data_IF_147918440614
#
_entry.id   IF_147918440614
#
_cell.length_a   1.000
_cell.length_b   1.000
_cell.length_c   1.000
_cell.angle_alpha   90.00
_cell.angle_beta   90.00
_cell.angle_gamma   90.00
#
_symmetry.space_group_name_H-M   'P 1'
#
loop_
_entity.id
_entity.type
_entity.pdbx_description
1 polymer ?
#
# COMPACT_ATOMS: atom_id res chain seq x y z
N UNK A 1 -1.11 17.33 -31.54
CA UNK A 1 0.11 16.88 -30.63
C UNK A 1 0.21 17.34 -29.52
N UNK A 2 -0.87 18.40 -28.80
CA UNK A 2 -0.66 19.05 -27.33
C UNK A 2 -1.26 18.02 -26.34
N UNK A 3 -2.16 17.11 -26.74
CA UNK A 3 -2.94 16.15 -25.51
C UNK A 3 -2.73 15.01 -25.70
N UNK A 4 -1.15 14.73 -25.72
CA UNK A 4 -0.58 13.84 -25.46
C UNK A 4 -0.10 13.44 -24.45
N UNK A 5 -0.19 12.38 -23.64
CA UNK A 5 0.35 11.84 -21.81
C UNK A 5 1.49 11.48 -22.20
N UNK A 6 1.81 11.46 -23.56
CA UNK A 6 3.44 10.89 -23.64
C UNK A 6 4.26 12.09 -23.95
N UNK A 7 5.18 12.08 -23.53
CA UNK A 7 6.14 13.51 -23.23
C UNK A 7 6.04 14.19 -22.50
N UNK A 8 4.68 14.63 -21.22
CA UNK A 8 5.03 15.18 -20.30
C UNK A 8 5.57 15.39 -18.84
N UNK A 9 6.59 14.19 -19.40
CA UNK A 9 8.21 14.24 -18.54
C UNK A 9 7.98 14.48 -17.29
N UNK A 10 7.10 13.97 -16.06
CA UNK A 10 6.34 14.47 -14.71
C UNK A 10 7.65 14.59 -13.94
N UNK A 11 8.59 13.27 -14.52
CA UNK A 11 10.07 12.94 -13.37
C UNK A 11 10.61 13.86 -13.81
N UNK A 12 10.22 15.14 -14.09
CA UNK A 12 11.34 16.62 -14.22
C UNK A 12 10.78 17.44 -12.67
N UNK A 13 9.67 16.83 -12.39
CA UNK A 13 9.10 17.86 -11.22
C UNK A 13 10.07 17.37 -10.38
N UNK A 14 10.47 16.21 -9.50
CA UNK A 14 11.21 16.21 -8.54
C UNK A 14 12.64 16.63 -8.47
N UNK A 15 13.46 16.68 -10.07
CA UNK A 15 14.52 16.87 -10.46
C UNK A 15 14.62 18.59 -10.40
N UNK A 16 13.28 19.01 -10.69
CA UNK A 16 13.73 20.33 -10.77
C UNK A 16 13.44 21.14 -9.01
N UNK A 17 12.63 19.90 -8.40
CA UNK A 17 12.09 21.22 -7.23
C UNK A 17 13.82 20.62 -6.15
N UNK A 18 14.52 19.77 -6.72
CA UNK A 18 15.87 19.58 -6.21
C UNK A 18 16.90 19.96 -6.37
N UNK A 19 16.90 20.89 -7.95
CA UNK A 19 17.87 21.70 -8.27
C UNK A 19 17.43 22.85 -8.04
N UNK A 20 16.77 23.97 -7.70
CA UNK A 20 16.12 25.00 -7.98
C UNK A 20 15.54 25.41 -6.50
N UNK A 21 15.50 24.40 -5.32
CA UNK A 21 15.00 24.74 -3.92
C UNK A 21 13.85 25.21 -3.91
N UNK A 22 12.87 25.07 -4.98
CA UNK A 22 11.35 25.56 -4.47
C UNK A 22 10.45 24.48 -5.38
N UNK A 23 9.16 25.08 -4.82
CA UNK A 23 7.83 24.47 -4.99
C UNK A 23 7.81 24.29 -6.42
N UNK A 24 7.23 23.15 -7.26
CA UNK A 24 7.10 23.15 -8.37
C UNK A 24 5.76 22.81 -8.89
N UNK A 25 5.08 22.98 -9.67
CA UNK A 25 3.42 22.72 -10.10
C UNK A 25 3.60 21.97 -11.32
N UNK A 26 2.70 21.61 -12.28
CA UNK A 26 2.02 21.03 -13.26
C UNK A 26 1.44 22.23 -14.29
N UNK A 27 1.74 22.16 -15.44
CA UNK A 27 0.29 23.20 -16.30
C UNK A 27 0.30 22.04 -17.08
N UNK A 28 -0.92 21.53 -16.92
CA UNK A 28 -1.03 20.18 -17.63
C UNK A 28 -2.02 20.34 -18.94
N UNK A 29 -1.57 19.89 -20.65
CA UNK A 29 -2.71 20.38 -21.59
C UNK A 29 -3.48 19.30 -21.84
N UNK A 30 -3.02 17.60 -21.36
CA UNK A 30 -3.29 16.23 -21.46
C UNK A 30 -5.17 15.75 -21.16
N UNK A 31 -5.44 14.77 -21.84
CA UNK A 31 -7.08 14.63 -21.62
C UNK A 31 -7.32 14.27 -20.30
N UNK A 32 -8.51 14.50 -19.78
CA UNK A 32 -9.04 13.67 -18.59
C UNK A 32 -7.83 14.33 -17.40
N UNK A 33 -7.61 13.34 -16.31
CA UNK A 33 -7.19 13.69 -15.12
C UNK A 33 -5.72 13.01 -15.18
N UNK A 34 -5.39 11.92 -14.97
CA UNK A 34 -4.61 10.79 -15.08
C UNK A 34 -2.93 11.55 -14.76
N UNK A 35 -2.89 12.39 -15.99
CA UNK A 35 -1.40 13.37 -15.96
C UNK A 35 -1.19 14.04 -14.34
N UNK A 36 -2.23 15.00 -14.07
CA UNK A 36 -2.56 15.93 -12.78
C UNK A 36 -2.32 15.20 -11.43
N UNK A 37 -2.98 13.86 -11.51
CA UNK A 37 -3.14 13.10 -10.50
C UNK A 37 -1.87 12.48 -10.05
N UNK A 38 -0.88 11.93 -11.30
CA UNK A 38 0.13 11.57 -11.14
C UNK A 38 1.06 12.53 -10.69
N UNK A 39 1.45 13.79 -11.36
CA UNK A 39 2.30 14.79 -10.57
C UNK A 39 2.37 14.95 -9.19
N UNK A 40 0.98 14.72 -8.74
CA UNK A 40 1.27 15.07 -7.67
C UNK A 40 1.94 13.94 -6.29
N UNK A 41 1.84 12.74 -6.92
CA UNK A 41 2.84 11.49 -6.21
C UNK A 41 4.07 11.68 -6.63
N UNK A 42 4.81 12.63 -7.32
CA UNK A 42 6.08 12.93 -7.90
C UNK A 42 6.33 14.87 -6.86
N UNK A 43 5.33 15.34 -6.43
CA UNK A 43 5.67 16.07 -5.55
C UNK A 43 5.09 17.83 -6.29
N UNK A 44 4.47 17.91 -7.17
CA UNK A 44 3.56 18.75 -7.97
C UNK A 44 2.75 19.20 -6.42
N UNK A 45 2.71 20.85 -6.25
CA UNK A 45 2.13 21.72 -5.48
C UNK A 45 0.88 22.08 -6.01
N UNK A 46 0.97 22.59 -7.43
CA UNK A 46 -0.03 23.38 -7.83
C UNK A 46 0.05 22.64 -8.83
N UNK A 47 -1.43 22.15 -9.20
CA UNK A 47 -1.78 21.95 -10.90
C UNK A 47 -2.58 22.76 -11.58
N UNK A 48 -2.54 23.71 -12.63
CA UNK A 48 -2.98 24.39 -14.04
C UNK A 48 -3.91 23.69 -14.58
N UNK A 49 -5.01 23.66 -15.03
CA UNK A 49 -5.52 22.83 -15.84
C UNK A 49 -6.62 23.66 -16.70
N UNK A 50 -6.36 23.67 -18.00
CA UNK A 50 -7.92 24.16 -18.66
C UNK A 50 -9.04 24.12 -18.49
N UNK A 51 -10.07 24.58 -18.37
CA UNK A 51 -11.27 25.04 -17.75
C UNK A 51 -12.60 25.30 -19.06
N UNK A 52 -13.93 24.54 -19.43
CA UNK A 52 -14.45 25.02 -20.57
C UNK A 52 -15.79 24.79 -19.40
N UNK A 53 -17.33 25.62 -19.58
CA UNK A 53 -18.42 25.05 -19.12
C UNK A 53 -18.91 23.67 -20.01
N UNK A 54 -18.67 23.97 -21.27
CA UNK A 54 -18.83 22.48 -22.29
C UNK A 54 -17.98 23.06 -23.40
N UNK A 55 -17.25 21.76 -23.95
CA UNK A 55 -16.70 21.62 -25.19
C UNK A 55 -17.24 21.62 -26.08
N UNK A 56 -18.85 21.23 -26.09
CA UNK A 56 -19.78 21.61 -27.06
C UNK A 56 -19.66 22.71 -27.49
N UNK A 57 -19.47 23.63 -26.99
CA UNK A 57 -19.72 25.65 -26.87
C UNK A 57 -18.80 25.65 -28.14
N UNK A 58 -17.69 24.77 -28.01
CA UNK A 58 -16.72 25.42 -29.31
C UNK A 58 -15.38 26.03 -28.51
N UNK A 59 -14.31 26.41 -29.14
CA UNK A 59 -13.51 27.68 -28.56
C UNK A 59 -12.25 26.66 -28.77
N UNK A 60 -11.25 28.10 -28.43
CA UNK A 60 -9.53 27.40 -29.04
C UNK A 60 -8.86 26.20 -28.39
N UNK A 61 -9.14 26.27 -27.05
CA UNK A 61 -8.33 24.99 -26.24
C UNK A 61 -10.02 24.07 -25.27
N UNK A 62 -10.99 24.34 -26.04
CA UNK A 62 -12.29 23.72 -25.56
C UNK A 62 -11.63 22.23 -25.62
N UNK A 63 -11.70 21.45 -26.81
CA UNK A 63 -11.28 20.50 -27.42
C UNK A 63 -10.00 19.68 -25.84
N UNK A 64 -9.45 20.06 -25.07
CA UNK A 64 -8.87 19.39 -24.18
C UNK A 64 -8.99 19.76 -22.34
N UNK A 65 -10.38 21.19 -22.83
CA UNK A 65 -10.10 21.74 -21.36
C UNK A 65 -11.46 20.91 -20.70
N UNK A 66 -11.42 20.60 -19.22
CA UNK A 66 -12.22 19.59 -18.16
C UNK A 66 -13.42 20.73 -18.34
N UNK A 67 -14.37 20.00 -18.35
CA UNK A 67 -15.96 20.39 -17.99
C UNK A 67 -16.12 20.63 -16.21
N UNK A 68 -16.85 20.80 -15.73
CA UNK A 68 -17.21 21.18 -14.58
C UNK A 68 -17.46 19.81 -13.56
N UNK A 69 -18.03 18.74 -14.27
CA UNK A 69 -17.53 17.38 -13.57
C UNK A 69 -16.06 16.74 -13.56
N UNK A 70 -15.70 17.05 -14.59
CA UNK A 70 -14.37 16.26 -14.47
C UNK A 70 -13.27 17.49 -13.68
N UNK A 71 -13.31 19.00 -13.76
CA UNK A 71 -13.21 19.72 -12.71
C UNK A 71 -13.35 18.98 -11.21
N UNK A 72 -14.29 18.97 -10.99
CA UNK A 72 -14.78 18.33 -9.79
C UNK A 72 -14.41 17.26 -9.46
N UNK A 73 -13.68 16.18 -9.94
CA UNK A 73 -13.12 15.04 -10.02
C UNK A 73 -12.16 15.16 -9.68
N UNK A 74 -11.09 16.40 -10.80
CA UNK A 74 -10.02 16.30 -10.36
C UNK A 74 -9.53 16.83 -8.98
N UNK A 75 -10.19 17.79 -8.66
CA UNK A 75 -10.12 18.44 -6.95
C UNK A 75 -10.12 17.10 -6.03
N UNK A 76 -11.16 16.23 -6.19
CA UNK A 76 -11.30 15.23 -5.10
C UNK A 76 -10.18 14.10 -4.99
N UNK A 77 -10.22 13.69 -6.37
CA UNK A 77 -8.89 12.70 -6.64
C UNK A 77 -7.60 13.38 -6.19
N UNK A 78 -7.34 14.98 -6.40
CA UNK A 78 -5.73 14.93 -6.19
C UNK A 78 -6.12 15.58 -4.55
N UNK A 79 -7.03 15.25 -4.09
CA UNK A 79 -7.00 15.59 -2.09
C UNK A 79 -7.01 14.13 -1.90
N UNK A 80 -7.75 13.40 -2.36
CA UNK A 80 -7.25 11.86 -1.83
C UNK A 80 -5.98 10.91 -2.54
N UNK A 81 -5.50 11.32 -3.40
CA UNK A 81 -3.71 11.51 -3.56
C UNK A 81 -3.22 12.03 -2.63
N UNK A 82 -2.93 12.96 -2.68
CA UNK A 82 -1.80 13.40 -1.13
C UNK A 82 -2.48 13.35 -0.49
N UNK A 83 -3.81 12.69 0.24
CA UNK A 83 -3.52 12.31 1.62
C UNK A 83 -2.84 10.77 1.70
N UNK A 84 -2.89 10.07 0.00
CA UNK A 84 -2.40 8.40 0.42
C UNK A 84 -0.85 8.43 0.22
N UNK A 85 -0.16 9.51 -0.11
CA UNK A 85 1.35 9.59 -0.22
C UNK A 85 1.56 9.32 1.03
N UNK A 86 0.94 9.55 2.48
CA UNK A 86 1.84 9.62 3.75
C UNK A 86 2.57 9.47 3.67
N UNK A 87 3.74 9.04 4.96
CA UNK A 87 5.06 8.52 4.68
C UNK A 87 5.59 7.61 4.87
N UNK A 88 6.62 7.07 5.11
CA UNK A 88 7.20 5.67 4.68
C UNK A 88 7.42 5.32 6.30
N UNK A 89 6.26 4.00 6.25
CA UNK A 89 5.56 3.05 6.98
C UNK A 89 5.93 1.07 7.21
N UNK A 90 7.09 1.00 7.32
CA UNK A 90 7.22 -0.45 7.33
C UNK A 90 6.59 -1.17 9.12
N UNK A 91 6.16 -2.14 8.85
CA UNK A 91 5.21 -2.28 9.96
C UNK A 91 3.80 -2.81 9.72
N UNK A 92 3.02 -3.11 10.67
CA UNK A 92 1.74 -3.00 10.80
C UNK A 92 0.85 -2.30 11.53
N UNK A 93 -0.07 -1.39 10.85
CA UNK A 93 -0.29 -0.42 11.39
C UNK A 93 -2.05 -0.48 12.18
N UNK A 94 -2.82 0.43 13.00
CA UNK A 94 -3.46 0.36 14.09
C UNK A 94 -4.82 -0.78 13.61
N UNK A 95 -5.08 -0.39 12.39
CA UNK A 95 -6.64 -0.99 11.51
C UNK A 95 -5.37 -2.59 11.31
N UNK A 96 -4.94 -2.68 10.99
CA UNK A 96 -3.55 -3.87 10.76
C UNK A 96 -3.93 -5.09 11.65
N UNK A 97 -4.06 -4.23 13.59
CA UNK A 97 -3.66 -5.57 14.04
C UNK A 97 -5.09 -5.91 14.57
N UNK A 98 -6.07 -5.80 14.05
CA UNK A 98 -7.36 -6.15 14.67
C UNK A 98 -7.47 -7.83 13.24
N UNK A 99 -6.72 -7.51 11.86
CA UNK A 99 -6.25 -8.78 10.98
C UNK A 99 -5.24 -9.75 11.43
N UNK A 100 -4.82 -9.23 12.53
CA UNK A 100 -3.24 -10.94 12.74
C UNK A 100 -3.84 -11.68 12.94
N UNK A 101 -5.26 -11.62 13.81
CA UNK A 101 -5.94 -12.72 14.30
C UNK A 101 -6.06 -13.54 13.18
N UNK A 102 -6.29 -13.02 12.30
CA UNK A 102 -6.96 -13.85 10.74
C UNK A 102 -5.33 -14.47 10.00
N UNK A 103 -3.94 -14.03 10.09
CA UNK A 103 -2.83 -15.05 10.10
C UNK A 103 -3.06 -15.93 10.65
N UNK A 104 -1.66 -16.44 9.70
CA UNK A 104 -1.32 -18.31 9.88
C UNK A 104 -0.51 -17.96 11.21
N UNK A 105 -0.17 -18.73 12.07
CA UNK A 105 0.66 -19.58 13.28
C UNK A 105 1.12 -21.19 13.41
N UNK A 106 2.29 -21.13 14.59
CA UNK A 106 2.34 -22.70 14.18
C UNK A 106 1.71 -23.13 15.37
N UNK A 107 0.99 -24.67 15.60
CA UNK A 107 -0.01 -25.06 15.82
C UNK A 107 0.71 -26.72 16.39
N UNK A 108 0.41 -26.59 17.07
CA UNK A 108 0.71 -28.40 17.92
C UNK A 108 -0.95 -29.02 17.58
N UNK A 109 -0.48 -30.22 16.80
CA UNK A 109 -1.40 -30.79 16.13
C UNK A 109 -2.11 -32.03 16.58
N UNK A 110 -0.70 -32.63 17.39
CA UNK A 110 -0.95 -34.10 17.88
C UNK A 110 -0.73 -33.37 19.55
N UNK A 111 -1.51 -34.54 20.42
CA UNK A 111 -1.05 -34.30 21.77
C UNK A 111 0.59 -35.05 22.09
N UNK A 112 1.48 -33.77 22.94
CA UNK A 112 3.04 -34.12 22.98
C UNK A 112 3.17 -34.08 24.48
N UNK A 113 4.04 -34.82 25.16
CA UNK A 113 4.68 -35.07 26.10
C UNK A 113 5.59 -34.39 26.57
N UNK A 114 6.11 -33.89 27.53
CA UNK A 114 7.42 -32.96 27.75
C UNK A 114 8.72 -34.01 27.48
N UNK A 115 9.49 -33.53 27.09
CA UNK A 115 10.43 -33.54 26.09
C UNK A 115 10.47 -34.52 24.46
N UNK A 116 8.56 -34.26 24.22
CA UNK A 116 8.98 -34.96 23.41
C UNK A 116 9.45 -33.87 21.95
N UNK A 117 9.45 -34.80 20.78
CA UNK A 117 10.24 -33.80 19.56
C UNK A 117 9.33 -33.05 18.83
N UNK A 118 9.62 -31.88 18.28
CA UNK A 118 8.36 -31.10 17.45
C UNK A 118 9.12 -31.91 16.13
N UNK A 119 7.73 -31.96 15.29
CA UNK A 119 8.53 -32.57 13.65
C UNK A 119 7.07 -31.97 12.89
N UNK A 120 7.38 -32.07 11.49
CA UNK A 120 6.65 -32.09 10.67
C UNK A 120 4.91 -32.42 10.58
N UNK A 121 4.77 -33.98 11.48
CA UNK A 121 3.93 -34.48 11.84
C UNK A 121 3.44 -33.42 12.77
N UNK A 122 3.64 -33.18 14.38
CA UNK A 122 2.93 -33.01 14.95
C UNK A 122 3.23 -31.51 15.07
N UNK A 123 3.50 -30.53 14.55
CA UNK A 123 3.22 -29.04 14.43
C UNK A 123 3.26 -28.60 12.38
N UNK A 124 2.23 -27.81 12.88
CA UNK A 124 1.63 -27.26 10.96
C UNK A 124 1.44 -25.99 11.66
N UNK A 125 1.08 -25.01 10.01
CA UNK A 125 1.41 -23.74 9.93
C UNK A 125 -0.25 -23.51 9.80
N UNK A 126 -1.06 -23.00 10.67
CA UNK A 126 -2.72 -22.75 10.55
C UNK A 126 -3.00 -21.55 10.86
N UNK A 127 -4.57 -20.98 10.66
CA UNK A 127 -5.38 -19.82 11.40
C UNK A 127 -5.60 -20.35 12.73
N UNK A 128 -5.97 -19.78 13.76
CA UNK A 128 -5.38 -18.18 13.84
C UNK A 128 -4.22 -17.91 14.35
N UNK A 129 -3.71 -16.85 13.86
CA UNK A 129 -2.34 -15.92 14.37
C UNK A 129 -2.23 -15.52 15.69
N UNK A 130 -2.59 -16.75 16.35
CA UNK A 130 -1.92 -17.05 18.20
C UNK A 130 -0.60 -17.06 18.97
N UNK A 131 -0.38 -17.71 17.74
CA UNK A 131 1.07 -18.85 18.31
C UNK A 131 2.26 -18.35 17.19
N UNK A 132 3.17 -18.84 17.52
CA UNK A 132 4.63 -18.16 17.36
C UNK A 132 4.25 -18.12 15.14
N UNK A 133 5.17 -17.03 14.63
CA UNK A 133 5.39 -16.94 13.11
C UNK A 133 5.32 -17.79 12.62
N UNK A 134 4.99 -18.12 11.72
CA UNK A 134 5.54 -19.35 10.57
C UNK A 134 7.07 -19.53 10.18
N UNK A 135 7.55 -18.20 9.65
CA UNK A 135 9.10 -18.20 9.69
C UNK A 135 9.47 -18.73 10.52
N UNK A 136 9.36 -18.82 11.95
CA UNK A 136 10.00 -19.94 12.90
C UNK A 136 10.22 -21.43 12.91
N UNK A 137 9.21 -22.22 11.83
CA UNK A 137 8.76 -23.51 11.29
C UNK A 137 10.54 -24.19 11.18
N UNK A 138 11.20 -23.99 10.44
CA UNK A 138 12.73 -24.78 10.38
C UNK A 138 13.12 -24.48 11.79
N UNK A 139 12.67 -23.61 12.11
CA UNK A 139 14.00 -23.54 13.67
C UNK A 139 13.71 -23.89 14.43
N UNK A 140 12.24 -24.28 14.63
CA UNK A 140 11.22 -25.21 15.74
C UNK A 140 11.48 -27.10 15.40
N UNK A 141 11.62 -27.18 14.19
CA UNK A 141 11.98 -28.83 13.56
C UNK A 141 13.02 -29.60 14.60
N UNK A 142 13.12 -30.70 15.38
CA UNK A 142 13.88 -31.18 16.03
C UNK A 142 14.18 -30.39 17.94
N UNK A 143 13.23 -29.06 17.58
CA UNK A 143 13.28 -29.06 19.07
C UNK A 143 12.24 -29.99 20.31
N UNK A 144 13.22 -29.92 21.61
CA UNK A 144 11.77 -30.29 22.15
C UNK A 144 11.27 -29.45 23.25
N UNK A 145 9.49 -30.16 23.33
CA UNK A 145 8.90 -29.60 24.22
C UNK A 145 8.73 -29.52 25.60
N UNK A 146 8.75 -28.59 26.54
CA UNK A 146 9.41 -28.32 28.24
C UNK A 146 8.40 -28.74 28.80
N UNK A 147 7.01 -29.24 28.48
CA UNK A 147 5.48 -29.62 29.17
C UNK A 147 4.70 -30.50 27.97
N UNK A 148 3.55 -30.97 29.11
CA UNK A 148 2.88 -31.42 28.11
C UNK A 148 2.07 -30.56 27.45
N UNK A 149 1.56 -30.49 25.84
CA UNK A 149 1.00 -30.10 24.82
C UNK A 149 0.17 -30.43 24.32
N UNK A 150 -0.97 -29.82 24.52
CA UNK A 150 -2.50 -30.20 23.75
C UNK A 150 -2.46 -30.31 22.06
N UNK A 151 -2.90 -31.43 21.48
CA UNK A 151 -3.59 -30.82 20.11
C UNK A 151 -4.40 -29.45 20.18
N UNK A 152 -4.06 -28.32 19.19
CA UNK A 152 -4.58 -27.30 18.85
C UNK A 152 -4.26 -26.02 19.95
N UNK A 153 -3.03 -26.47 20.28
CA UNK A 153 -1.91 -25.69 21.43
C UNK A 153 -1.33 -24.48 20.22
N UNK A 154 -1.85 -23.30 20.34
CA UNK A 154 -0.80 -22.45 20.03
C UNK A 154 0.84 -22.43 20.33
N UNK A 155 1.25 -22.66 19.43
CA UNK A 155 2.98 -22.43 19.88
C UNK A 155 3.48 -20.87 20.50
N UNK A 156 4.06 -21.26 21.52
CA UNK A 156 5.13 -19.84 22.32
C UNK A 156 6.23 -20.42 22.50
N UNK A 157 7.03 -19.49 22.54
CA UNK A 157 9.00 -19.91 22.98
C UNK A 157 8.75 -20.31 24.43
N UNK A 158 8.03 -20.16 25.63
CA UNK A 158 7.86 -20.46 26.92
C UNK A 158 7.76 -22.22 26.96
N UNK A 159 7.02 -22.72 25.49
CA UNK A 159 6.92 -24.54 25.60
C UNK A 159 8.17 -25.10 25.10
N UNK A 160 9.68 -24.10 25.25
CA UNK A 160 10.47 -25.19 24.23
C UNK A 160 11.43 -24.81 24.67
#
# INVERSE_FOLDING_TARGET
LQWCTEGSNLLTIPHMRELFDCKVGVSDHTLGIGAAIASIALGATVIEKHFTISRADGGVDAAFSLEPQEMKQLVMEAKAAHAALGSIKYGINEQEQKSLQFRRSLYIVEDMQAGDVISERNMRSIRPGLGLAPKYYDILLGKKVKENVKRGTALTWDMI
#
